data_IF_677299839148
#
_entry.id   IF_677299839148
#
_cell.length_a   1.000
_cell.length_b   1.000
_cell.length_c   1.000
_cell.angle_alpha   90.00
_cell.angle_beta   90.00
_cell.angle_gamma   90.00
#
_symmetry.space_group_name_H-M   'P 1'
#
loop_
_entity.id
_entity.type
_entity.pdbx_description
1 polymer ?
#
# COMPACT_ATOMS: atom_id res chain seq x y z
N UNK A 1 1.19 20.07 13.63
CA UNK A 1 2.00 19.74 12.50
C UNK A 1 2.10 18.07 12.22
N UNK A 2 2.16 18.16 10.86
CA UNK A 2 2.51 16.06 10.52
C UNK A 2 3.83 15.82 11.05
N UNK A 3 3.89 14.68 11.53
CA UNK A 3 5.25 13.83 12.01
C UNK A 3 5.38 13.22 10.94
N UNK A 4 6.63 12.86 10.48
CA UNK A 4 7.57 11.85 9.88
C UNK A 4 8.39 11.30 10.59
N UNK A 5 8.77 9.84 10.05
CA UNK A 5 10.52 9.13 10.56
C UNK A 5 10.77 8.60 9.23
N UNK A 6 11.82 8.11 9.47
CA UNK A 6 12.60 7.46 8.31
C UNK A 6 13.17 5.87 8.59
N UNK A 7 12.47 5.38 7.22
CA UNK A 7 12.82 3.99 7.29
C UNK A 7 12.84 3.60 6.03
N UNK A 8 14.11 2.11 6.39
CA UNK A 8 14.48 1.84 5.25
C UNK A 8 13.92 1.07 4.06
N UNK A 9 14.23 1.23 2.96
CA UNK A 9 13.82 0.47 1.69
C UNK A 9 14.47 -1.17 1.39
N UNK A 10 13.69 -2.37 1.46
CA UNK A 10 14.19 -3.30 0.50
C UNK A 10 15.36 -3.04 -0.35
N UNK A 11 16.30 -4.01 0.01
CA UNK A 11 17.52 -4.12 -1.14
C UNK A 11 17.29 -4.56 -2.23
N UNK A 12 16.33 -3.75 -3.26
CA UNK A 12 16.26 -5.02 -4.50
C UNK A 12 17.07 -4.90 -5.36
N UNK A 13 18.37 -4.33 -5.18
CA UNK A 13 19.34 -4.34 -6.28
C UNK A 13 20.63 -4.86 -5.86
N UNK A 14 20.30 -6.56 -4.56
CA UNK A 14 21.09 -7.55 -4.09
C UNK A 14 22.87 -6.68 -3.69
N UNK A 15 22.84 -5.26 -3.59
CA UNK A 15 24.20 -4.61 -3.53
C UNK A 15 24.52 -4.58 -2.17
N UNK A 16 24.04 -4.65 -1.07
CA UNK A 16 24.14 -4.49 0.85
C UNK A 16 23.72 -3.04 0.97
N UNK A 17 23.12 -2.41 0.05
CA UNK A 17 22.98 -0.52 0.27
C UNK A 17 21.44 -0.78 0.18
N UNK A 18 21.01 -0.51 1.59
CA UNK A 18 19.40 -0.11 1.82
C UNK A 18 19.80 1.56 1.89
N UNK A 19 18.47 2.28 0.71
CA UNK A 19 17.91 3.87 1.27
C UNK A 19 17.15 3.67 2.28
N UNK A 20 17.10 5.21 2.32
CA UNK A 20 16.03 5.41 3.38
C UNK A 20 15.18 6.72 2.39
N UNK A 21 13.73 6.42 2.91
CA UNK A 21 13.14 7.30 2.85
C UNK A 21 12.19 7.49 3.77
N UNK A 22 11.47 9.00 3.82
CA UNK A 22 10.29 9.60 5.03
C UNK A 22 8.99 9.21 4.74
N UNK A 23 8.55 8.56 5.95
CA UNK A 23 7.55 8.24 6.48
C UNK A 23 6.17 9.09 7.03
N UNK A 24 5.65 9.32 6.74
CA UNK A 24 4.54 10.04 7.50
C UNK A 24 4.20 9.11 8.92
N UNK A 25 4.09 9.85 9.64
CA UNK A 25 3.34 9.17 11.30
C UNK A 25 2.21 9.31 11.00
N UNK A 26 1.17 8.75 10.95
CA UNK A 26 0.07 8.85 10.76
C UNK A 26 -0.57 8.53 12.16
N UNK A 27 -1.33 9.96 12.37
CA UNK A 27 -2.10 9.85 13.92
C UNK A 27 -3.20 9.11 13.89
N UNK A 28 -4.33 9.28 13.76
CA UNK A 28 -5.46 8.29 13.06
C UNK A 28 -6.11 8.59 12.14
N UNK A 29 -7.13 7.50 12.07
CA UNK A 29 -8.07 7.74 10.61
C UNK A 29 -8.74 8.90 10.76
N UNK A 30 -9.44 9.32 9.96
CA UNK A 30 -10.70 10.47 10.55
C UNK A 30 -11.83 10.02 9.73
N UNK A 31 -13.17 9.45 10.28
CA UNK A 31 -13.92 8.82 9.55
C UNK A 31 -15.41 9.48 9.17
N UNK A 32 -16.03 8.83 8.52
CA UNK A 32 -17.31 9.98 7.62
C UNK A 32 -17.29 11.35 8.50
N UNK A 33 -18.33 10.53 9.71
CA UNK A 33 -19.03 11.40 10.62
C UNK A 33 -17.95 12.46 10.93
N UNK A 34 -16.76 12.60 11.16
CA UNK A 34 -16.24 13.85 11.35
C UNK A 34 -15.54 14.99 10.32
N UNK A 35 -15.55 13.45 8.86
CA UNK A 35 -15.13 14.68 7.70
C UNK A 35 -16.57 15.36 7.43
N UNK A 36 -17.67 14.86 7.45
CA UNK A 36 -19.06 15.53 7.11
C UNK A 36 -19.28 17.05 7.99
N UNK A 37 -19.02 16.86 9.97
CA UNK A 37 -19.23 18.01 10.44
C UNK A 37 -17.99 18.97 10.19
N UNK A 38 -16.79 18.82 9.75
CA UNK A 38 -15.81 19.81 9.64
C UNK A 38 -16.01 20.17 8.28
N UNK A 39 -16.74 19.62 7.11
CA UNK A 39 -17.27 20.28 5.76
C UNK A 39 -18.58 20.94 6.24
N UNK A 40 -19.63 20.47 7.40
CA UNK A 40 -20.68 21.35 7.57
C UNK A 40 -19.91 22.76 8.30
N UNK A 41 -19.38 22.61 9.58
CA UNK A 41 -18.45 23.97 10.01
C UNK A 41 -17.53 24.77 9.29
N UNK A 42 -17.45 24.47 7.91
CA UNK A 42 -16.76 25.21 6.83
C UNK A 42 -17.64 26.28 5.99
N UNK A 43 -18.86 25.58 5.91
CA UNK A 43 -20.04 25.90 4.86
C UNK A 43 -20.82 26.72 5.91
N UNK A 44 -21.41 26.30 6.88
CA UNK A 44 -22.69 26.79 7.50
C UNK A 44 -23.88 26.51 7.04
N UNK A 45 -23.91 26.19 5.90
CA UNK A 45 -25.33 26.41 4.75
C UNK A 45 -25.32 24.19 4.81
N UNK A 46 -24.87 23.67 4.47
CA UNK A 46 -25.14 22.34 4.59
C UNK A 46 -25.64 21.26 5.69
N UNK A 47 -26.96 20.66 6.06
CA UNK A 47 -27.15 20.11 7.01
C UNK A 47 -26.32 18.64 6.97
N UNK A 48 -26.18 18.35 7.71
CA UNK A 48 -24.89 16.67 7.88
C UNK A 48 -25.68 15.60 6.87
N UNK A 49 -26.74 15.25 6.94
CA UNK A 49 -26.99 14.26 6.21
C UNK A 49 -27.38 14.29 4.49
N UNK A 50 -27.68 16.16 4.39
CA UNK A 50 -27.29 16.49 2.90
C UNK A 50 -25.58 16.18 1.87
N UNK A 51 -24.78 16.39 3.22
CA UNK A 51 -23.47 16.37 2.99
C UNK A 51 -23.10 14.42 2.53
N UNK A 52 -23.53 13.94 3.70
CA UNK A 52 -23.28 12.51 3.20
C UNK A 52 -23.96 11.86 2.59
N UNK A 53 -25.50 12.46 2.02
CA UNK A 53 -26.02 12.09 0.78
C UNK A 53 -25.33 12.12 -0.59
N UNK A 54 -24.57 13.21 -0.32
CA UNK A 54 -23.96 13.54 -1.80
C UNK A 54 -22.66 12.56 -1.97
N UNK A 55 -21.76 12.57 -0.62
CA UNK A 55 -20.55 11.87 -0.70
C UNK A 55 -20.45 10.05 -1.05
N UNK A 56 -21.94 9.42 -0.86
CA UNK A 56 -22.46 8.52 -1.25
C UNK A 56 -22.95 8.72 -2.73
N UNK A 57 -23.82 9.58 -2.98
CA UNK A 57 -24.22 9.98 -4.46
C UNK A 57 -23.07 9.83 -5.55
N UNK A 58 -21.54 10.32 -5.11
CA UNK A 58 -21.17 10.57 -5.64
C UNK A 58 -20.05 9.11 -5.70
N UNK A 59 -19.77 8.18 -4.89
CA UNK A 59 -19.17 6.77 -4.95
C UNK A 59 -19.82 5.92 -5.76
N UNK A 60 -20.89 6.25 -5.94
CA UNK A 60 -21.62 5.51 -6.66
C UNK A 60 -21.37 5.89 -7.97
N UNK A 61 -21.86 7.11 -8.21
CA UNK A 61 -21.52 7.74 -9.59
C UNK A 61 -20.23 7.39 -10.30
N UNK A 62 -18.84 7.01 -9.03
CA UNK A 62 -17.74 6.59 -9.69
C UNK A 62 -17.76 4.74 -9.80
N UNK A 63 -18.85 4.30 -9.42
CA UNK A 63 -18.74 2.89 -9.74
C UNK A 63 -19.70 2.91 -10.93
N UNK A 64 -20.39 3.60 -11.56
CA UNK A 64 -21.25 3.42 -12.72
C UNK A 64 -20.35 3.55 -14.04
N UNK A 65 -19.36 5.15 -14.24
CA UNK A 65 -18.46 5.34 -14.86
C UNK A 65 -17.56 4.54 -14.79
N UNK A 66 -16.38 4.09 -14.05
CA UNK A 66 -15.74 3.73 -14.01
C UNK A 66 -15.88 2.38 -14.96
N UNK A 67 -17.15 1.43 -14.24
CA UNK A 67 -17.25 0.00 -14.67
C UNK A 67 -17.43 -0.15 -16.10
N UNK A 68 -18.08 0.98 -16.75
CA UNK A 68 -18.11 1.21 -18.23
C UNK A 68 -17.24 1.57 -18.87
N UNK A 69 -15.75 1.16 -18.25
CA UNK A 69 -14.51 2.05 -18.73
C UNK A 69 -14.38 3.35 -18.71
N UNK A 70 -14.45 4.40 -18.22
CA UNK A 70 -14.67 5.82 -18.47
C UNK A 70 -13.57 6.27 -17.34
N UNK A 71 -12.85 7.24 -17.68
CA UNK A 71 -11.68 7.88 -16.65
C UNK A 71 -12.97 9.06 -15.64
N UNK A 72 -12.96 9.36 -15.02
CA UNK A 72 -13.89 10.54 -13.77
C UNK A 72 -13.16 11.42 -13.56
N UNK A 73 -12.69 12.51 -13.65
CA UNK A 73 -12.11 13.43 -13.57
C UNK A 73 -13.16 14.38 -12.19
N UNK A 74 -12.72 14.15 -11.15
CA UNK A 74 -13.35 15.13 -9.98
C UNK A 74 -12.59 16.86 -9.59
N UNK A 75 -12.83 17.64 -10.06
CA UNK A 75 -12.12 18.76 -9.82
C UNK A 75 -12.08 19.27 -8.12
N UNK A 76 -10.55 19.05 -7.94
CA UNK A 76 -10.18 19.44 -6.87
C UNK A 76 -9.96 18.06 -6.22
N UNK A 77 -9.82 17.08 -6.36
CA UNK A 77 -9.90 16.03 -6.21
C UNK A 77 -8.42 15.38 -6.79
N UNK A 78 -9.00 14.82 -8.27
CA UNK A 78 -8.34 13.95 -9.03
C UNK A 78 -8.72 13.45 -9.71
N UNK A 79 -8.00 12.51 -10.33
CA UNK A 79 -8.57 11.81 -11.75
C UNK A 79 -8.76 10.24 -11.53
N UNK A 80 -10.15 9.29 -11.48
CA UNK A 80 -9.75 8.16 -11.19
C UNK A 80 -10.15 7.50 -12.43
N UNK A 81 -9.35 6.07 -12.46
CA UNK A 81 -9.33 5.23 -13.51
C UNK A 81 -8.95 3.59 -12.76
N UNK A 82 -9.47 2.41 -13.71
CA UNK A 82 -9.05 1.47 -12.94
C UNK A 82 -8.01 0.81 -13.18
N UNK A 83 -7.73 0.20 -12.86
CA UNK A 83 -6.32 -0.53 -12.91
C UNK A 83 -7.12 -1.97 -13.07
N UNK A 84 -6.22 -2.59 -13.82
CA UNK A 84 -6.29 -3.95 -14.30
C UNK A 84 -5.27 -5.05 -13.72
N UNK A 85 -5.75 -6.60 -13.77
CA UNK A 85 -4.52 -7.38 -13.49
C UNK A 85 -4.89 -8.92 -14.19
N UNK A 86 -4.59 -9.94 -14.59
CA UNK A 86 -4.36 -11.54 -15.09
C UNK A 86 -4.95 -11.99 -13.50
N UNK A 87 -5.81 -12.94 -13.55
CA UNK A 87 -5.83 -13.44 -12.79
C UNK A 87 -5.68 -15.08 -12.82
N UNK A 88 -4.84 -15.52 -13.78
CA UNK A 88 -3.89 -16.67 -13.90
C UNK A 88 -2.30 -16.71 -13.42
N UNK A 89 -1.88 -17.40 -12.77
CA UNK A 89 -0.79 -17.50 -12.40
C UNK A 89 0.57 -17.59 -13.58
N UNK A 90 0.27 -17.02 -15.05
CA UNK A 90 0.89 -17.86 -16.12
C UNK A 90 2.06 -16.53 -15.85
N UNK A 91 3.46 -16.45 -16.39
CA UNK A 91 4.22 -14.86 -16.52
C UNK A 91 3.49 -13.99 -17.58
N UNK A 92 3.77 -13.32 -17.34
CA UNK A 92 3.43 -11.92 -18.03
C UNK A 92 4.80 -11.48 -18.92
N UNK A 93 5.32 -11.91 -19.07
CA UNK A 93 6.61 -12.22 -20.37
C UNK A 93 5.72 -12.59 -21.74
N UNK A 94 5.99 -11.48 -22.43
CA UNK A 94 5.68 -11.78 -23.94
C UNK A 94 6.73 -12.29 -25.01
N UNK A 95 6.92 -13.34 -25.11
CA UNK A 95 7.09 -14.37 -25.97
C UNK A 95 7.09 -14.04 -27.11
N UNK A 96 8.29 -14.08 -28.06
CA UNK A 96 7.80 -13.51 -29.19
C UNK A 96 6.72 -14.18 -30.29
N UNK A 97 5.76 -13.49 -30.83
CA UNK A 97 3.95 -13.89 -31.52
C UNK A 97 3.33 -14.71 -30.56
N UNK A 98 3.47 -14.71 -29.37
CA UNK A 98 2.42 -16.03 -28.63
C UNK A 98 1.11 -15.41 -28.54
N UNK A 99 0.01 -15.94 -29.21
CA UNK A 99 -1.05 -16.03 -29.65
C UNK A 99 -1.85 -15.90 -27.88
N UNK A 100 -1.48 -17.04 -27.05
CA UNK A 100 -2.07 -17.54 -25.69
C UNK A 100 -2.11 -16.19 -25.24
N UNK A 101 -1.69 -14.80 -25.27
CA UNK A 101 -2.11 -13.90 -24.40
C UNK A 101 -3.70 -12.95 -24.79
N UNK A 102 -4.12 -13.56 -25.84
CA UNK A 102 -5.39 -13.32 -26.02
C UNK A 102 -6.59 -13.70 -25.46
N UNK A 103 -6.19 -15.25 -24.70
CA UNK A 103 -7.12 -15.97 -24.14
C UNK A 103 -6.99 -15.85 -22.51
N UNK A 104 -6.23 -14.71 -21.92
CA UNK A 104 -5.69 -14.73 -20.53
C UNK A 104 -6.83 -13.86 -19.93
N UNK A 105 -7.61 -14.32 -18.83
CA UNK A 105 -8.65 -13.62 -17.76
C UNK A 105 -7.56 -12.70 -17.34
N UNK A 106 -9.25 -11.32 -17.24
CA UNK A 106 -8.64 -9.98 -16.72
C UNK A 106 -10.01 -9.79 -15.83
N UNK A 107 -8.71 -9.14 -14.56
CA UNK A 107 -10.08 -8.47 -13.34
C UNK A 107 -9.50 -6.83 -13.31
N UNK A 108 -10.64 -6.45 -12.43
CA UNK A 108 -9.92 -5.08 -11.63
C UNK A 108 -9.50 -5.60 -10.67
N UNK A 109 -8.14 -4.93 -10.54
CA UNK A 109 -7.28 -4.69 -9.70
C UNK A 109 -7.56 -3.84 -8.26
N UNK A 110 -7.72 -2.83 -9.04
CA UNK A 110 -7.85 -1.48 -8.04
C UNK A 110 -8.32 -0.08 -8.61
N UNK A 111 -8.23 0.60 -7.80
CA UNK A 111 -8.68 2.08 -8.61
C UNK A 111 -7.68 3.48 -8.15
N UNK A 112 -7.34 3.56 -9.77
CA UNK A 112 -6.08 4.55 -9.40
C UNK A 112 -6.31 5.78 -9.39
N UNK A 113 -6.00 6.54 -7.96
CA UNK A 113 -6.19 7.96 -7.90
C UNK A 113 -5.20 8.57 -8.37
N UNK A 114 -5.15 9.48 -9.77
CA UNK A 114 -4.36 10.80 -10.06
C UNK A 114 -4.47 12.11 -9.04
N UNK A 115 -4.06 13.06 -8.00
CA UNK A 115 -4.60 13.66 -7.09
C UNK A 115 -4.35 15.08 -7.95
N UNK A 116 -5.18 16.05 -7.79
CA UNK A 116 -5.24 17.07 -8.77
C UNK A 116 -4.14 18.11 -8.28
N UNK A 117 -3.42 18.52 -9.36
CA UNK A 117 -2.06 19.41 -9.04
C UNK A 117 -2.25 20.73 -7.90
N UNK A 118 -3.63 20.71 -8.35
CA UNK A 118 -4.07 22.37 -6.79
C UNK A 118 -4.05 21.50 -5.81
N UNK A 119 -4.86 20.78 -5.42
CA UNK A 119 -4.77 19.71 -4.23
C UNK A 119 -3.59 19.62 -3.63
N UNK A 120 -2.35 19.60 -4.32
CA UNK A 120 -1.47 18.54 -3.80
C UNK A 120 -0.48 20.15 -3.24
N UNK A 121 -0.52 20.91 -4.64
CA UNK A 121 -0.25 22.61 -3.98
C UNK A 121 -0.59 23.07 -2.63
N UNK A 122 -1.74 22.96 -2.44
CA UNK A 122 -2.64 23.49 -1.30
C UNK A 122 -2.03 22.76 -0.12
N UNK A 123 -1.89 21.41 0.08
CA UNK A 123 -1.46 20.69 0.98
C UNK A 123 -0.29 21.31 1.11
N UNK A 124 0.86 21.21 0.34
CA UNK A 124 2.32 21.35 0.52
C UNK A 124 2.24 22.99 1.61
N UNK A 125 1.57 23.75 1.22
CA UNK A 125 1.59 24.94 1.29
C UNK A 125 1.35 25.14 2.91
N UNK A 126 0.19 24.04 2.92
CA UNK A 126 -0.02 24.51 4.79
C UNK A 126 0.52 23.10 5.58
N UNK A 127 0.88 22.31 4.97
CA UNK A 127 1.69 21.19 5.73
C UNK A 127 3.41 21.58 6.29
N UNK A 128 2.99 21.49 7.58
CA UNK A 128 4.45 22.18 8.14
C UNK A 128 4.88 20.67 9.00
N UNK A 129 6.08 20.51 8.77
CA UNK A 129 6.34 18.42 8.98
C UNK A 129 7.48 18.78 10.00
N UNK A 130 7.46 17.86 10.91
CA UNK A 130 8.80 17.42 12.17
C UNK A 130 8.95 16.36 12.01
N UNK A 131 10.18 16.06 12.26
CA UNK A 131 11.41 14.58 12.40
C UNK A 131 11.23 14.53 13.64
N UNK A 132 10.80 13.04 14.16
CA UNK A 132 10.33 12.46 15.19
C UNK A 132 11.90 11.69 15.65
N UNK A 133 12.07 12.06 16.64
CA UNK A 133 13.43 11.84 17.14
C UNK A 133 13.58 10.50 17.45
N UNK A 134 12.88 9.14 16.66
CA UNK A 134 13.45 8.28 16.64
C UNK A 134 14.38 7.82 15.92
N UNK A 135 15.12 7.14 16.29
CA UNK A 135 16.38 5.82 15.27
C UNK A 135 15.33 5.57 13.85
N UNK A 136 16.24 5.63 12.91
CA UNK A 136 15.43 5.11 10.90
C UNK A 136 15.64 3.73 11.65
N UNK A 137 14.46 3.70 11.37
CA UNK A 137 13.35 2.35 11.56
C UNK A 137 13.92 1.07 10.50
N UNK A 138 14.63 0.62 10.82
CA UNK A 138 15.58 -0.38 10.08
C UNK A 138 14.15 -1.86 10.10
N UNK A 139 14.75 -2.16 8.82
CA UNK A 139 14.02 -3.36 8.37
C UNK A 139 14.75 -4.69 9.28
N UNK A 140 13.66 -5.61 9.44
CA UNK A 140 14.13 -6.60 10.10
C UNK A 140 14.76 -7.29 8.80
N UNK A 141 16.35 -7.84 9.05
CA UNK A 141 16.58 -9.02 8.10
C UNK A 141 15.82 -9.92 7.58
N UNK A 142 15.37 -10.06 6.11
CA UNK A 142 14.05 -10.91 5.73
C UNK A 142 14.87 -12.10 6.06
N UNK A 143 16.00 -12.80 6.28
CA UNK A 143 16.56 -13.95 6.67
C UNK A 143 17.68 -14.12 7.81
N UNK A 144 17.92 -14.72 8.63
CA UNK A 144 18.83 -14.84 8.97
C UNK A 144 19.97 -15.31 8.45
N UNK A 145 21.12 -14.96 8.67
CA UNK A 145 22.34 -15.46 8.13
C UNK A 145 22.79 -16.96 8.80
N UNK A 146 23.28 -17.51 7.50
CA UNK A 146 23.32 -19.45 7.54
C UNK A 146 23.43 -19.97 9.00
N UNK A 147 24.42 -19.27 9.48
CA UNK A 147 24.94 -19.58 10.94
C UNK A 147 23.96 -19.35 12.05
N UNK A 148 23.36 -18.77 12.15
CA UNK A 148 22.20 -18.18 12.96
C UNK A 148 21.24 -18.83 12.82
N UNK A 149 21.11 -19.38 11.75
CA UNK A 149 19.86 -20.24 10.94
C UNK A 149 20.38 -21.56 11.45
N UNK A 150 21.31 -22.26 11.18
CA UNK A 150 21.72 -23.21 12.02
C UNK A 150 21.81 -23.41 13.28
N UNK A 151 22.02 -22.15 13.70
CA UNK A 151 22.01 -22.45 15.65
C UNK A 151 20.48 -22.33 15.99
N UNK A 152 19.17 -21.48 15.37
CA UNK A 152 18.11 -21.90 15.68
C UNK A 152 17.30 -23.06 15.62
N UNK A 153 18.00 -23.40 14.64
CA UNK A 153 17.17 -24.88 13.87
C UNK A 153 17.78 -26.02 15.16
N UNK A 154 19.04 -26.20 15.50
CA UNK A 154 19.72 -26.74 16.37
C UNK A 154 18.57 -27.10 18.19
N UNK A 155 18.85 -25.70 18.49
CA UNK A 155 18.52 -25.16 19.59
C UNK A 155 16.87 -25.83 19.28
N UNK A 156 16.09 -25.39 18.47
CA UNK A 156 14.60 -26.12 17.98
C UNK A 156 14.05 -27.51 18.38
N UNK A 157 15.13 -28.42 17.52
CA UNK A 157 15.63 -29.77 17.55
C UNK A 157 15.86 -30.55 19.11
N UNK A 158 17.27 -29.47 20.10
CA UNK A 158 17.29 -30.03 21.04
C UNK A 158 16.00 -30.24 22.21
N UNK A 159 15.26 -29.40 21.57
CA UNK A 159 14.17 -29.04 22.49
C UNK A 159 12.59 -29.43 22.75
N UNK A 160 12.70 -30.10 21.06
CA UNK A 160 11.49 -30.47 20.49
C UNK A 160 11.84 -31.88 20.04
N UNK A 161 12.83 -32.42 19.67
CA UNK A 161 13.25 -33.63 19.32
C UNK A 161 13.49 -33.86 17.69
N UNK A 162 12.62 -32.82 17.01
CA UNK A 162 13.35 -32.49 15.32
C UNK A 162 12.21 -31.38 15.44
N UNK A 163 12.76 -31.07 13.38
CA UNK A 163 12.25 -29.65 12.90
C UNK A 163 11.29 -30.14 11.71
N UNK A 164 10.74 -29.55 11.48
CA UNK A 164 9.91 -29.81 9.85
C UNK A 164 10.14 -28.56 9.14
N UNK A 165 10.33 -28.81 7.77
CA UNK A 165 10.76 -27.32 6.88
C UNK A 165 9.61 -26.76 7.37
N UNK A 166 8.24 -26.82 7.45
CA UNK A 166 7.50 -25.81 7.85
C UNK A 166 8.05 -24.90 8.97
N UNK A 167 8.35 -25.84 10.10
CA UNK A 167 8.75 -24.60 11.17
C UNK A 167 10.19 -24.43 11.39
N UNK A 168 11.54 -24.82 10.07
CA UNK A 168 12.43 -24.58 10.02
C UNK A 168 12.51 -22.90 9.52
N UNK A 169 11.50 -22.72 8.08
CA UNK A 169 10.83 -21.85 7.68
C UNK A 169 10.39 -20.62 8.49
N UNK A 170 9.31 -21.19 9.52
CA UNK A 170 8.85 -20.19 10.45
C UNK A 170 9.78 -19.12 11.33
N UNK A 171 10.86 -20.56 12.11
CA UNK A 171 11.71 -19.96 13.40
C UNK A 171 12.34 -19.03 12.50
N UNK A 172 13.06 -19.28 11.13
CA UNK A 172 14.05 -18.28 10.36
C UNK A 172 13.31 -17.11 9.04
N UNK A 173 12.04 -16.77 9.71
CA UNK A 173 11.76 -16.02 8.92
C UNK A 173 11.76 -16.07 7.46
N UNK A 174 11.77 -17.32 6.31
CA UNK A 174 11.75 -17.18 5.26
C UNK A 174 10.96 -18.22 4.59
N UNK A 175 10.71 -18.13 3.54
CA UNK A 175 9.63 -19.23 2.01
C UNK A 175 10.49 -20.52 2.08
N UNK A 176 9.86 -21.20 1.50
CA UNK A 176 10.23 -22.67 1.76
C UNK A 176 10.70 -22.65 0.12
N UNK A 177 10.91 -22.15 -0.72
CA UNK A 177 11.57 -21.81 -1.97
C UNK A 177 13.10 -21.41 -1.80
N UNK A 178 13.27 -20.80 -0.31
CA UNK A 178 14.68 -20.11 -0.19
C UNK A 178 15.19 -20.91 1.19
N UNK A 179 14.61 -22.36 1.79
CA UNK A 179 14.83 -22.63 2.59
C UNK A 179 16.02 -23.77 2.45
#
# INVERSE_FOLDING_TARGET
>A
MARYYLQEMPDMSGKGKRKVYPKIQINRQIEMEELVERIQGRSGVYRPGVVNGILMTLADALVDYLSLGYNVKVKGLGNFSLSLEFTDEKSNEMENGDSKMNYRHVSVKDINLKSDKELVKRIKERTSLERCMSEVNKLEPETFPRNVRLQRALAFIDKHGSISLYQYCRINRMSRSSA
#
